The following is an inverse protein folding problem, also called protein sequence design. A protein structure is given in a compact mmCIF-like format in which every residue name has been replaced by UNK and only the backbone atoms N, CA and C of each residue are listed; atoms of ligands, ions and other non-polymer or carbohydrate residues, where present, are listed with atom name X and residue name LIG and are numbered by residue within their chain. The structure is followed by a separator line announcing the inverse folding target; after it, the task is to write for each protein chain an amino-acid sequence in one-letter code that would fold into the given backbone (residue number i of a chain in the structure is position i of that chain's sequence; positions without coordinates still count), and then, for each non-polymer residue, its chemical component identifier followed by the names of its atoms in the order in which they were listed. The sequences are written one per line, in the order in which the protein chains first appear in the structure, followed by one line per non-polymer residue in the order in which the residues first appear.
data_IF_001868219728
#
_entry.id   IF_001868219728
#
_cell.length_a   1.000
_cell.length_b   1.000
_cell.length_c   1.000
_cell.angle_alpha   90.00
_cell.angle_beta   90.00
_cell.angle_gamma   90.00
#
_symmetry.space_group_name_H-M   'P 1'
#
loop_
_entity.id
_entity.type
_entity.pdbx_description
1 polymer ?
#
# COMPACT_ATOMS: atom_id res chain seq x y z
N UNK A 1 12.08 -28.37 -25.48
CA UNK A 1 10.28 -28.35 -24.90
C UNK A 1 10.24 -29.25 -24.05
N UNK A 2 9.35 -28.69 -22.85
CA UNK A 2 9.20 -29.97 -21.69
C UNK A 2 9.98 -30.41 -20.77
N UNK A 3 10.32 -29.77 -19.91
CA UNK A 3 10.59 -30.56 -18.49
C UNK A 3 10.51 -29.34 -17.43
N UNK A 4 9.26 -28.91 -17.12
CA UNK A 4 8.87 -28.18 -15.89
C UNK A 4 7.57 -28.99 -15.72
N UNK A 5 8.04 -30.55 -15.33
CA UNK A 5 6.96 -31.07 -14.69
C UNK A 5 6.64 -30.48 -13.30
N UNK A 6 4.94 -30.13 -13.55
CA UNK A 6 4.23 -29.44 -12.55
C UNK A 6 4.53 -30.72 -11.41
N UNK A 7 5.31 -30.15 -10.21
CA UNK A 7 5.57 -31.45 -9.38
C UNK A 7 3.87 -31.18 -8.24
N UNK A 8 3.42 -32.55 -8.54
CA UNK A 8 2.58 -32.69 -7.73
C UNK A 8 2.09 -32.73 -6.67
N UNK A 9 3.50 -32.95 -5.69
CA UNK A 9 3.25 -32.65 -4.28
C UNK A 9 3.31 -31.23 -3.85
N UNK A 10 4.46 -30.61 -4.92
CA UNK A 10 4.59 -29.10 -4.11
C UNK A 10 3.14 -28.19 -4.84
N UNK A 11 2.31 -28.94 -6.13
CA UNK A 11 0.65 -28.12 -5.67
C UNK A 11 -0.48 -28.56 -4.92
N UNK A 12 -0.33 -29.68 -4.13
CA UNK A 12 -0.53 -30.18 -3.35
C UNK A 12 -0.46 -29.89 -1.85
N UNK A 13 0.92 -29.44 -1.39
CA UNK A 13 1.21 -29.33 -0.68
C UNK A 13 0.93 -27.06 -0.43
N UNK A 14 0.82 -26.71 -1.58
CA UNK A 14 0.63 -25.24 -2.17
C UNK A 14 -0.99 -25.25 -1.74
N UNK A 15 -1.84 -26.26 -2.15
CA UNK A 15 -3.23 -25.84 -1.83
C UNK A 15 -3.92 -26.12 -0.57
N UNK A 16 -3.28 -27.01 0.36
CA UNK A 16 -3.18 -27.08 1.45
C UNK A 16 -2.56 -26.00 2.64
N UNK A 17 -1.62 -25.45 2.51
CA UNK A 17 -1.22 -24.15 2.34
C UNK A 17 -2.32 -22.98 2.42
N UNK A 18 -2.61 -23.26 1.37
CA UNK A 18 -3.75 -22.13 0.87
C UNK A 18 -4.94 -22.52 1.37
N UNK A 19 -5.52 -23.59 1.92
CA UNK A 19 -6.52 -23.96 2.30
C UNK A 19 -6.35 -23.71 3.94
N UNK A 20 -5.32 -23.83 4.41
CA UNK A 20 -5.18 -23.30 5.80
C UNK A 20 -4.87 -21.84 5.98
N UNK A 21 -4.23 -21.19 5.08
CA UNK A 21 -4.27 -19.67 5.15
C UNK A 21 -5.99 -19.07 4.54
N UNK A 22 -6.72 -19.34 4.44
CA UNK A 22 -7.96 -19.09 4.12
C UNK A 22 -8.80 -19.22 4.58
N UNK A 23 -8.63 -20.79 6.12
CA UNK A 23 -9.24 -20.50 7.41
C UNK A 23 -8.88 -19.60 8.50
N UNK A 24 -7.49 -19.66 8.31
CA UNK A 24 -6.74 -18.80 9.54
C UNK A 24 -7.15 -17.21 9.03
N UNK A 25 -8.01 -16.46 8.23
CA UNK A 25 -8.35 -15.44 8.20
C UNK A 25 -9.41 -15.47 8.65
N UNK A 26 -10.43 -16.28 8.71
CA UNK A 26 -11.64 -16.08 9.55
C UNK A 26 -11.41 -16.26 11.17
N UNK A 27 -10.36 -17.32 11.71
CA UNK A 27 -10.03 -17.33 13.19
C UNK A 27 -9.28 -16.19 13.67
N UNK A 28 -8.54 -15.79 12.99
CA UNK A 28 -7.00 -14.78 13.62
C UNK A 28 -8.22 -13.28 13.43
N UNK A 29 -9.04 -12.89 13.36
CA UNK A 29 -10.14 -11.87 12.63
C UNK A 29 -8.67 -10.78 12.23
N UNK A 30 -8.05 -10.65 11.44
CA UNK A 30 -6.92 -9.99 11.06
C UNK A 30 -7.33 -8.27 11.12
N UNK A 31 -8.57 -7.96 10.55
CA UNK A 31 -9.36 -6.54 10.57
C UNK A 31 -9.18 -6.08 11.85
N UNK A 32 -9.40 -6.58 12.67
CA UNK A 32 -9.81 -6.32 14.37
C UNK A 32 -8.43 -5.98 14.79
N UNK A 33 -7.00 -7.06 14.71
CA UNK A 33 -5.74 -6.32 14.68
C UNK A 33 -5.26 -5.51 14.42
N UNK A 34 -5.42 -4.88 13.20
CA UNK A 34 -4.96 -3.62 12.26
C UNK A 34 -5.81 -2.71 12.67
N UNK A 35 -7.67 -2.89 13.49
CA UNK A 35 -7.65 -1.70 13.80
C UNK A 35 -7.75 -1.38 15.68
N UNK A 36 -6.93 -1.88 16.31
CA UNK A 36 -6.25 -2.07 17.46
C UNK A 36 -7.44 -2.60 18.01
N UNK A 37 -8.40 -3.69 18.18
CA UNK A 37 -9.79 -3.90 18.86
C UNK A 37 -8.61 -4.71 19.85
N UNK A 38 -8.99 -4.67 21.23
CA UNK A 38 -9.12 -5.78 22.20
C UNK A 38 -8.80 -7.23 21.61
N UNK A 39 -7.70 -7.87 22.04
CA UNK A 39 -7.66 -9.10 22.12
C UNK A 39 -7.88 -10.09 23.08
N UNK A 40 -9.16 -10.60 22.76
CA UNK A 40 -9.77 -11.31 24.01
C UNK A 40 -9.14 -12.54 24.85
N UNK A 41 -8.70 -12.93 23.79
CA UNK A 41 -7.64 -14.57 23.45
C UNK A 41 -6.52 -14.55 23.31
N UNK A 42 -5.51 -14.02 23.94
CA UNK A 42 -4.18 -13.83 23.69
C UNK A 42 -3.73 -15.55 23.57
N UNK A 43 -4.03 -16.29 24.10
CA UNK A 43 -3.52 -17.66 24.54
C UNK A 43 -3.79 -18.44 23.06
N UNK A 44 -4.68 -17.99 22.44
CA UNK A 44 -5.04 -18.61 20.82
C UNK A 44 -3.80 -18.30 19.66
N UNK A 45 -2.78 -17.43 20.05
CA UNK A 45 -1.83 -16.99 19.10
C UNK A 45 -0.69 -17.67 19.96
N UNK A 46 -0.30 -17.29 21.43
CA UNK A 46 1.05 -18.14 21.26
C UNK A 46 0.86 -19.34 21.57
N UNK A 47 -0.04 -20.41 21.97
CA UNK A 47 -0.41 -21.47 21.65
C UNK A 47 -0.28 -22.01 20.15
N UNK A 48 -0.61 -21.62 19.35
CA UNK A 48 -0.15 -21.31 18.10
C UNK A 48 0.77 -22.79 17.55
N UNK A 49 0.81 -23.52 17.13
CA UNK A 49 2.24 -24.18 15.71
C UNK A 49 3.17 -22.91 15.25
N UNK A 50 4.33 -23.29 15.08
CA UNK A 50 4.91 -22.29 14.33
C UNK A 50 4.32 -21.61 12.96
N UNK A 51 3.99 -22.66 12.13
CA UNK A 51 3.38 -22.42 10.60
C UNK A 51 2.48 -21.69 10.90
N UNK A 52 1.82 -21.57 11.98
CA UNK A 52 0.36 -21.27 11.55
C UNK A 52 0.23 -19.37 12.23
N UNK A 53 1.54 -19.10 12.71
CA UNK A 53 2.39 -17.93 13.24
C UNK A 53 2.73 -17.25 12.47
N UNK A 54 3.16 -18.20 10.88
CA UNK A 54 3.61 -17.89 10.28
C UNK A 54 2.40 -17.70 8.46
N UNK A 55 1.05 -17.95 8.60
CA UNK A 55 0.29 -17.62 8.13
C UNK A 55 -0.83 -16.41 8.46
N UNK A 56 -0.75 -16.27 9.93
CA UNK A 56 -0.64 -14.99 10.70
C UNK A 56 0.15 -13.86 9.62
N UNK A 57 1.53 -13.51 10.40
CA UNK A 57 2.41 -12.28 9.75
C UNK A 57 1.85 -12.39 8.85
N UNK A 58 1.75 -13.43 7.65
CA UNK A 58 1.80 -13.12 6.39
C UNK A 58 0.37 -12.23 5.76
N UNK A 59 -1.05 -13.18 6.60
CA UNK A 59 -2.13 -11.96 6.54
C UNK A 59 -2.16 -10.91 7.07
N UNK A 60 -1.38 -10.31 8.02
CA UNK A 60 -0.58 -8.84 8.55
C UNK A 60 -0.29 -8.06 7.58
N UNK A 61 0.78 -9.41 6.85
CA UNK A 61 1.65 -8.24 5.81
C UNK A 61 0.51 -7.98 4.69
N UNK A 62 0.13 -9.53 3.75
CA UNK A 62 -0.54 -8.44 3.14
C UNK A 62 -1.95 -7.67 3.28
N UNK A 63 -2.31 -7.49 4.31
CA UNK A 63 -3.53 -6.29 4.53
C UNK A 63 -2.74 -5.26 4.58
N UNK A 64 -1.23 -4.92 5.38
CA UNK A 64 -1.13 -3.51 5.04
C UNK A 64 -0.58 -3.85 3.96
N UNK A 65 0.03 -4.60 2.80
CA UNK A 65 0.36 -4.52 1.62
C UNK A 65 -0.50 -3.51 0.78
N UNK A 66 -2.15 -3.72 0.89
CA UNK A 66 -2.86 -3.22 0.00
C UNK A 66 -2.92 -1.17 0.20
N UNK A 67 -3.05 -1.17 1.78
CA UNK A 67 -2.94 0.26 2.00
C UNK A 67 -1.61 0.84 1.68
N UNK A 68 -0.17 -0.04 1.38
CA UNK A 68 1.02 1.05 0.92
C UNK A 68 0.29 0.96 -0.55
N UNK A 69 0.15 -0.39 -1.26
CA UNK A 69 -0.08 -0.22 -2.78
C UNK A 69 -0.79 0.87 -3.03
N UNK A 70 -2.05 0.97 -2.10
CA UNK A 70 -3.18 2.43 -2.36
C UNK A 70 -2.35 3.79 -2.63
N UNK A 71 -1.85 3.69 -1.21
CA UNK A 71 -0.83 4.79 -1.13
C UNK A 71 -0.13 5.51 -2.31
N UNK A 72 0.63 4.80 -2.78
CA UNK A 72 1.47 4.88 -3.46
C UNK A 72 0.84 4.87 -5.04
N UNK A 73 -0.33 4.51 -5.52
CA UNK A 73 -1.13 4.40 -6.95
C UNK A 73 -1.97 5.92 -6.41
N UNK A 74 -2.51 6.37 -5.66
CA UNK A 74 -3.18 7.35 -5.11
C UNK A 74 -2.39 8.43 -5.42
N UNK A 75 -1.10 8.65 -4.84
CA UNK A 75 0.15 9.46 -4.64
C UNK A 75 0.50 10.32 -6.12
N UNK A 76 0.62 9.54 -7.10
CA UNK A 76 1.23 9.29 -8.72
C UNK A 76 -0.19 10.42 -9.39
N UNK A 77 -1.51 9.58 -9.24
CA UNK A 77 -2.82 9.69 -9.34
C UNK A 77 -3.13 11.55 -9.05
N UNK A 78 -2.82 11.83 -7.78
CA UNK A 78 -2.76 13.33 -7.04
C UNK A 78 -1.73 14.22 -7.61
N UNK A 79 -0.49 13.72 -7.72
CA UNK A 79 0.21 14.38 -8.85
C UNK A 79 0.02 14.92 -9.95
N UNK A 80 -0.61 13.57 -10.72
CA UNK A 80 -1.09 14.16 -12.29
C UNK A 80 -1.87 15.28 -12.37
N UNK A 81 -3.27 15.22 -11.91
CA UNK A 81 -4.44 15.74 -11.33
C UNK A 81 -3.69 17.16 -11.11
N UNK A 82 -2.58 17.29 -10.03
CA UNK A 82 -2.44 18.75 -10.10
C UNK A 82 -1.69 19.32 -10.56
N UNK A 83 -1.13 18.67 -11.68
CA UNK A 83 -0.31 19.15 -12.67
C UNK A 83 -1.25 19.29 -14.14
N UNK A 84 -2.62 18.91 -13.78
CA UNK A 84 -3.45 19.28 -14.90
C UNK A 84 -4.18 20.19 -14.11
N UNK A 85 -4.60 20.59 -12.92
CA UNK A 85 -4.77 21.51 -12.47
C UNK A 85 -4.22 23.32 -12.70
N UNK A 86 -3.27 23.00 -12.70
CA UNK A 86 -1.82 23.79 -12.55
C UNK A 86 -1.81 24.59 -14.11
N UNK A 87 -2.04 23.65 -15.38
CA UNK A 87 -1.80 23.93 -16.05
C UNK A 87 -3.33 24.44 -17.09
N UNK A 88 -4.38 24.17 -16.14
CA UNK A 88 -6.32 24.22 -16.67
C UNK A 88 -5.78 25.79 -15.82
N UNK A 89 -5.57 25.98 -14.60
CA UNK A 89 -5.43 27.46 -14.24
C UNK A 89 -4.71 28.50 -14.99
N UNK A 90 -3.43 28.05 -15.51
CA UNK A 90 -3.17 28.43 -16.45
C UNK A 90 -3.26 29.10 -17.85
N UNK A 91 -4.23 28.75 -18.28
CA UNK A 91 -4.94 28.45 -19.71
C UNK A 91 -6.32 28.67 -19.78
N UNK A 92 -6.83 29.20 -18.44
CA UNK A 92 -8.18 29.39 -18.28
C UNK A 92 -8.40 30.37 -18.57
N UNK A 93 -7.90 31.18 -18.87
CA UNK A 93 -8.05 33.31 -19.98
C UNK A 93 -7.97 33.16 -20.79
N UNK A 94 -7.67 31.96 -21.48
CA UNK A 94 -7.59 31.51 -23.45
C UNK A 94 -8.45 30.66 -23.69
N UNK A 95 -8.43 29.63 -23.04
CA UNK A 95 -9.28 28.88 -23.35
C UNK A 95 -10.54 28.04 -22.55
N UNK A 96 -11.65 27.84 -22.56
CA UNK A 96 -12.55 27.25 -21.91
C UNK A 96 -11.60 25.84 -20.96
N UNK A 97 -12.11 25.77 -19.74
CA UNK A 97 -11.62 25.03 -18.76
C UNK A 97 -11.71 23.18 -19.47
N UNK A 98 -13.17 23.11 -19.97
CA UNK A 98 -13.58 21.97 -20.59
C UNK A 98 -13.18 21.32 -21.91
N UNK A 99 -12.68 22.68 -23.06
CA UNK A 99 -11.50 22.57 -23.62
C UNK A 99 -9.86 21.89 -23.61
N UNK A 100 -9.61 22.83 -22.10
CA UNK A 100 -8.39 22.19 -21.89
C UNK A 100 -8.29 20.31 -21.35
N UNK A 101 -9.08 20.30 -20.25
CA UNK A 101 -9.63 19.04 -19.51
C UNK A 101 -9.81 17.62 -20.58
N UNK A 102 -10.62 18.15 -21.84
CA UNK A 102 -10.59 17.75 -23.06
C UNK A 102 -9.24 17.24 -23.54
N UNK A 103 -8.75 18.39 -23.78
CA UNK A 103 -7.27 17.97 -24.71
C UNK A 103 -6.43 17.16 -23.66
N UNK A 104 -6.47 16.86 -21.92
CA UNK A 104 -5.81 16.11 -21.43
C UNK A 104 -6.77 14.43 -21.98
N UNK A 105 -7.92 14.52 -21.61
CA UNK A 105 -8.66 12.99 -22.01
C UNK A 105 -7.99 12.95 -22.69
N UNK A 106 -8.34 13.07 -24.18
CA UNK A 106 -7.90 12.81 -24.93
C UNK A 106 -6.34 12.40 -25.54
N UNK A 107 -5.37 12.89 -24.78
CA UNK A 107 -4.03 12.86 -24.87
C UNK A 107 -3.60 11.61 -23.85
N UNK A 108 -4.02 11.21 -23.13
CA UNK A 108 -4.35 10.09 -21.96
C UNK A 108 -4.93 8.91 -22.47
N UNK A 109 -5.75 9.11 -23.18
CA UNK A 109 -6.56 7.69 -23.75
C UNK A 109 -5.46 7.38 -25.55
N UNK A 110 -4.81 8.24 -26.00
CA UNK A 110 -4.03 8.52 -26.70
C UNK A 110 -2.76 7.45 -26.14
N UNK A 111 -2.33 7.66 -25.30
CA UNK A 111 -1.16 7.18 -24.18
C UNK A 111 -1.18 6.04 -23.91
N UNK A 112 -2.78 5.65 -23.89
CA UNK A 112 -2.85 4.46 -23.37
C UNK A 112 -3.49 3.38 -24.14
N UNK A 113 -3.68 3.75 -25.27
CA UNK A 113 -3.70 3.09 -26.81
C UNK A 113 -2.45 2.56 -27.00
N UNK A 114 -1.54 3.61 -27.46
CA UNK A 114 0.00 3.27 -28.11
C UNK A 114 0.12 2.76 -27.22
N UNK A 115 0.44 2.70 -25.32
CA UNK A 115 1.22 1.85 -25.10
C UNK A 115 0.54 0.10 -24.93
N UNK A 116 -0.69 -0.15 -24.86
CA UNK A 116 -1.44 -1.07 -24.88
C UNK A 116 -1.10 -2.02 -26.02
N UNK A 117 -0.95 -1.09 -27.37
CA UNK A 117 -0.87 -1.52 -28.55
C UNK A 117 0.79 -1.83 -28.85
N UNK A 118 1.41 -1.85 -28.12
CA UNK A 118 3.35 -1.97 -28.01
C UNK A 118 3.38 -2.72 -26.96
N UNK A 119 1.90 -3.49 -26.49
CA UNK A 119 2.55 -4.24 -24.96
C UNK A 119 3.39 -3.94 -23.90
N UNK A 120 3.70 -2.43 -23.72
CA UNK A 120 4.15 -1.93 -22.70
C UNK A 120 3.60 -1.51 -21.43
N UNK A 121 2.14 -2.06 -21.48
CA UNK A 121 1.46 -1.40 -20.24
C UNK A 121 1.38 -2.84 -19.15
N UNK A 122 1.98 -2.40 -17.90
CA UNK A 122 1.45 -3.18 -16.88
C UNK A 122 0.01 -3.26 -16.57
N UNK A 123 -0.51 -4.46 -15.56
CA UNK A 123 -1.22 -4.15 -14.91
C UNK A 123 -1.60 -2.49 -14.08
N UNK A 124 -0.67 -2.60 -13.66
CA UNK A 124 -0.81 -1.11 -12.13
C UNK A 124 -1.28 -0.05 -13.42
N UNK A 125 -0.34 0.59 -14.27
CA UNK A 125 -0.27 1.09 -15.54
C UNK A 125 -1.84 1.51 -15.86
N UNK A 126 -2.42 -0.06 -16.21
CA UNK A 126 -3.60 0.32 -17.19
C UNK A 126 -4.45 1.05 -15.98
N UNK A 127 -4.53 0.36 -14.39
CA UNK A 127 -5.30 0.87 -13.78
C UNK A 127 -5.33 2.19 -13.04
N UNK A 128 -4.08 2.57 -12.98
CA UNK A 128 -3.73 4.30 -13.39
C UNK A 128 -4.37 5.14 -14.57
N UNK A 129 -4.27 4.41 -15.55
CA UNK A 129 -5.25 5.47 -16.33
C UNK A 129 -6.21 5.58 -16.68
N UNK A 130 -6.91 4.47 -16.09
CA UNK A 130 -8.62 4.42 -16.04
C UNK A 130 -9.19 5.22 -15.00
N UNK A 131 -8.27 4.86 -13.82
CA UNK A 131 -8.58 5.87 -12.56
C UNK A 131 -8.46 7.36 -12.78
N UNK A 132 -7.72 8.02 -13.82
CA UNK A 132 -7.40 9.10 -14.25
C UNK A 132 -8.11 9.68 -15.00
N UNK A 133 -8.59 8.50 -16.15
CA UNK A 133 -9.53 9.16 -17.30
C UNK A 133 -10.71 9.06 -16.42
N UNK A 134 -11.37 8.28 -15.47
CA UNK A 134 -12.27 8.51 -14.81
C UNK A 134 -12.72 10.04 -14.03
N UNK A 135 -11.50 10.12 -13.34
CA UNK A 135 -11.67 11.49 -12.62
C UNK A 135 -11.61 13.00 -13.88
N UNK A 136 -10.88 12.76 -14.83
CA UNK A 136 -11.59 13.66 -15.43
C UNK A 136 -12.69 13.67 -16.36
N UNK A 137 -13.02 12.49 -16.42
CA UNK A 137 -14.77 12.31 -17.00
C UNK A 137 -15.33 12.85 -16.00
N UNK A 138 -15.45 13.09 -15.12
CA UNK A 138 -15.78 13.19 -13.32
C UNK A 138 -16.30 14.89 -13.91
N UNK A 139 -14.53 15.48 -13.30
CA UNK A 139 -14.68 16.72 -13.81
C UNK A 139 -15.36 17.77 -15.06
N UNK A 140 -14.87 16.88 -16.51
CA UNK A 140 -15.88 17.04 -16.93
C UNK A 140 -17.12 17.06 -17.36
N UNK A 141 -17.81 16.57 -16.24
CA UNK A 141 -19.57 16.70 -16.36
C UNK A 141 -19.97 17.46 -15.29
N UNK A 142 -18.87 18.01 -13.86
CA UNK A 142 -19.04 18.98 -13.04
C UNK A 142 -19.12 19.91 -14.02
N UNK A 143 -18.05 20.11 -14.54
CA UNK A 143 -18.40 21.31 -15.51
C UNK A 143 -19.17 21.78 -16.52
N UNK A 144 -19.81 20.96 -16.95
CA UNK A 144 -20.60 21.03 -17.92
C UNK A 144 -22.56 21.53 -16.97
N UNK A 145 -22.28 20.66 -15.98
CA UNK A 145 -23.56 20.64 -14.83
C UNK A 145 -23.78 22.60 -14.66
N UNK A 146 -22.10 23.03 -14.76
CA UNK A 146 -22.02 24.58 -14.41
C UNK A 146 -22.30 25.58 -15.55
N UNK A 147 -22.63 25.12 -16.51
CA UNK A 147 -21.86 25.89 -18.09
C UNK A 147 -22.65 27.38 -18.31
N UNK A 148 -23.10 27.93 -17.29
CA UNK A 148 -23.23 29.34 -17.17
C UNK A 148 -21.78 30.22 -15.89
N UNK A 149 -21.54 29.15 -15.26
CA UNK A 149 -20.49 29.60 -14.75
C UNK A 149 -18.91 30.27 -14.86
N UNK A 150 -18.70 30.86 -14.40
CA UNK A 150 -16.94 31.91 -15.23
C UNK A 150 -16.21 30.90 -15.04
N UNK A 151 -14.93 31.14 -15.43
CA UNK A 151 -13.93 29.70 -15.63
C UNK A 151 -13.46 30.31 -14.46
N UNK A 152 -13.60 31.26 -13.59
CA UNK A 152 -12.51 31.14 -12.19
C UNK A 152 -13.88 29.95 -10.95
N UNK A 153 -15.10 30.32 -11.50
CA UNK A 153 -16.23 29.57 -10.47
C UNK A 153 -15.87 28.24 -10.49
N UNK A 154 -15.68 27.68 -12.19
CA UNK A 154 -15.58 26.73 -12.63
C UNK A 154 -14.42 25.74 -12.06
N UNK A 155 -13.16 27.01 -11.99
CA UNK A 155 -11.86 26.67 -11.51
C UNK A 155 -12.05 26.01 -9.69
N UNK A 156 -12.63 27.14 -9.02
CA UNK A 156 -12.96 26.96 -7.88
C UNK A 156 -13.20 25.25 -7.17
N UNK A 157 -14.69 25.48 -8.16
CA UNK A 157 -15.22 23.66 -8.60
C UNK A 157 -13.96 22.52 -8.58
N UNK A 158 -13.35 22.48 -9.56
CA UNK A 158 -12.16 21.48 -9.92
C UNK A 158 -11.35 21.60 -8.42
N UNK A 159 -10.78 22.59 -8.67
CA UNK A 159 -9.87 23.13 -7.08
C UNK A 159 -10.57 22.18 -5.59
N UNK A 160 -12.00 22.34 -5.35
CA UNK A 160 -12.55 22.05 -4.22
C UNK A 160 -12.69 20.27 -4.29
N UNK A 161 -13.19 19.72 -5.55
CA UNK A 161 -13.16 18.34 -5.77
C UNK A 161 -12.11 17.46 -5.49
N UNK A 162 -11.03 18.37 -5.89
CA UNK A 162 -9.04 18.10 -5.76
C UNK A 162 -8.99 17.95 -4.57
N UNK A 163 -9.18 19.39 -3.41
CA UNK A 163 -9.51 18.86 -2.15
C UNK A 163 -9.95 18.22 -1.71
N UNK A 164 -10.83 17.65 -1.60
CA UNK A 164 -11.79 16.35 -0.99
C UNK A 164 -11.35 15.31 -1.31
N UNK A 165 -11.00 15.35 -2.40
CA UNK A 165 -10.36 13.69 -2.61
C UNK A 165 -8.54 13.82 -1.97
N UNK A 166 -7.74 14.79 -1.77
CA UNK A 166 -6.82 14.85 -1.11
C UNK A 166 -6.73 14.53 -0.01
N UNK A 167 -8.03 15.22 0.96
CA UNK A 167 -8.24 14.88 2.39
C UNK A 167 -8.92 13.39 2.58
N UNK A 168 -9.36 12.79 1.72
CA UNK A 168 -9.75 11.43 1.29
C UNK A 168 -8.67 10.93 1.79
N UNK A 169 -7.84 10.95 0.52
CA UNK A 169 -6.21 10.25 0.70
C UNK A 169 -5.67 10.40 1.55
N UNK A 170 -5.59 11.54 2.30
CA UNK A 170 -4.75 11.61 3.94
C UNK A 170 -5.29 11.11 5.17
N UNK A 171 -6.57 10.63 5.00
CA UNK A 171 -7.46 10.06 6.38
C UNK A 171 -6.72 8.29 5.89
N UNK A 172 -6.60 7.83 5.03
CA UNK A 172 -6.57 6.20 3.83
C UNK A 172 -5.05 6.77 4.10
N UNK A 173 -4.12 7.53 4.43
CA UNK A 173 -2.45 7.25 4.79
C UNK A 173 -2.52 7.27 6.15
N UNK A 174 -3.49 7.57 7.11
CA UNK A 174 -2.91 7.66 8.93
C UNK A 174 -3.66 6.70 8.75
N UNK A 175 -4.99 5.91 8.57
CA UNK A 175 -5.07 4.67 8.42
C UNK A 175 -4.46 3.68 8.66
N UNK A 176 -3.66 3.62 7.21
CA UNK A 176 -2.85 2.70 6.60
C UNK A 176 -1.57 2.79 7.85
N UNK A 177 -1.53 3.94 8.21
CA UNK A 177 0.04 4.26 9.71
C UNK A 177 -0.36 3.51 10.93
N UNK A 178 -1.67 3.69 11.52
CA UNK A 178 -2.37 3.27 12.29
C UNK A 178 -2.59 1.85 12.35
N UNK A 179 -3.05 0.91 11.42
CA UNK A 179 -2.98 -0.47 11.25
C UNK A 179 -1.35 -0.69 11.01
N UNK A 180 -0.37 -0.17 10.46
CA UNK A 180 0.86 -0.88 10.77
C UNK A 180 1.39 -0.78 12.47
N UNK A 181 1.02 0.40 13.03
CA UNK A 181 1.73 0.50 13.93
C UNK A 181 0.77 -0.43 14.90
N UNK A 182 -0.80 -0.36 15.08
CA UNK A 182 -1.35 -1.73 15.36
C UNK A 182 -1.18 -3.35 15.12
N UNK A 183 -0.34 -3.61 14.81
CA UNK A 183 0.14 -4.93 14.03
C UNK A 183 1.26 -4.74 14.56
N UNK A 184 2.82 -4.13 14.81
CA UNK A 184 3.42 -4.31 15.58
C UNK A 184 3.66 -3.85 16.98
N UNK A 185 2.47 -3.32 17.48
CA UNK A 185 1.89 -3.06 18.92
C UNK A 185 1.74 -4.93 19.19
N UNK A 186 0.63 -5.23 18.43
CA UNK A 186 0.01 -6.27 18.71
C UNK A 186 1.16 -7.98 18.61
N UNK A 187 1.89 -7.73 17.62
CA UNK A 187 3.07 -9.05 17.80
C UNK A 187 3.97 -8.64 18.63
N UNK A 188 4.52 -7.23 19.60
CA UNK A 188 5.39 -6.91 20.74
C UNK A 188 4.52 -7.41 21.89
N UNK A 189 3.50 -7.71 22.08
CA UNK A 189 2.64 -7.87 23.05
C UNK A 189 2.27 -9.05 23.41
N UNK A 190 2.27 -9.71 22.04
CA UNK A 190 1.88 -11.79 22.09
C UNK A 190 3.35 -12.08 21.75
N UNK A 191 3.72 -12.13 21.09
CA UNK A 191 5.26 -12.44 20.82
C UNK A 191 6.65 -12.02 21.56
N UNK A 192 6.20 -11.15 21.62
CA UNK A 192 7.44 -10.43 22.73
C UNK A 192 8.50 -9.90 21.46
N UNK A 193 9.77 -9.62 21.70
CA UNK A 193 10.87 -9.28 20.85
C UNK A 193 11.22 -10.47 20.09
N UNK A 194 10.50 -11.29 19.98
CA UNK A 194 10.17 -12.64 19.29
C UNK A 194 10.83 -12.96 17.85
N UNK A 195 10.98 -13.88 17.38
CA UNK A 195 11.51 -14.34 15.69
C UNK A 195 10.47 -13.92 14.71
N UNK A 196 9.27 -13.82 15.42
CA UNK A 196 7.82 -13.26 14.79
C UNK A 196 7.77 -12.06 14.17
N UNK A 197 8.49 -11.21 15.54
CA UNK A 197 8.60 -9.64 15.05
C UNK A 197 9.67 -9.55 13.43
N UNK A 198 10.67 -9.94 14.24
CA UNK A 198 11.64 -10.00 12.97
C UNK A 198 11.26 -10.55 11.84
N UNK A 199 10.69 -11.61 11.52
CA UNK A 199 9.78 -12.18 10.09
C UNK A 199 9.03 -11.29 9.44
N UNK A 200 8.47 -10.91 10.33
CA UNK A 200 7.22 -9.78 10.26
C UNK A 200 7.90 -8.31 9.34
N UNK A 201 9.11 -7.86 10.17
CA UNK A 201 9.72 -6.84 9.47
C UNK A 201 10.53 -7.24 8.52
N UNK A 202 10.98 -7.93 8.94
CA UNK A 202 11.65 -8.72 6.99
C UNK A 202 10.61 -8.58 6.09
N UNK A 203 9.46 -9.24 5.77
CA UNK A 203 8.53 -9.12 5.05
C UNK A 203 8.67 -7.71 4.49
N UNK A 204 8.47 -6.71 5.59
CA UNK A 204 8.18 -5.16 5.09
C UNK A 204 9.16 -4.40 4.59
N UNK A 205 10.21 -5.70 4.64
CA UNK A 205 11.74 -4.26 4.26
C UNK A 205 11.66 -4.92 2.35
N UNK A 206 11.45 -6.18 2.18
CA UNK A 206 10.44 -6.88 0.67
C UNK A 206 9.92 -6.07 0.03
N UNK A 207 9.16 -5.55 0.51
CA UNK A 207 8.18 -4.75 -0.07
C UNK A 207 8.45 -3.12 -0.74
N UNK A 208 8.63 -3.24 -1.77
CA UNK A 208 8.97 -1.61 -2.55
C UNK A 208 7.58 -0.43 -1.83
N UNK A 209 6.99 -1.21 -1.78
CA UNK A 209 5.57 -0.27 -1.41
C UNK A 209 5.37 -0.20 -0.04
N UNK A 210 5.91 -0.83 0.53
CA UNK A 210 6.27 -0.67 2.41
C UNK A 210 7.42 0.63 2.39
N UNK A 211 8.26 0.22 1.82
CA UNK A 211 9.66 1.16 1.72
C UNK A 211 9.12 1.94 1.75
N UNK A 212 8.73 2.72 0.10
CA UNK A 212 8.32 3.66 -0.48
C UNK A 212 6.79 4.41 1.12
N UNK A 213 6.06 3.94 1.25
CA UNK A 213 5.47 4.73 2.60
C UNK A 213 6.49 5.07 3.79
N UNK A 214 7.28 4.11 3.96
CA UNK A 214 8.13 4.15 5.27
C UNK A 214 8.85 5.31 5.19
N UNK A 215 9.16 5.60 4.22
CA UNK A 215 10.41 6.89 3.71
C UNK A 215 9.69 7.84 3.56
N UNK A 216 8.51 8.46 3.04
CA UNK A 216 7.94 9.45 2.76
C UNK A 216 6.99 9.72 3.82
N UNK A 217 6.22 9.01 4.31
CA UNK A 217 5.21 9.15 5.64
C UNK A 217 5.97 9.25 6.67
N UNK A 218 6.57 7.50 7.25
CA UNK A 218 6.96 7.73 8.29
C UNK A 218 6.55 6.21 9.53
N UNK A 219 6.78 6.03 10.60
CA UNK A 219 6.05 5.34 11.24
C UNK A 219 6.69 5.14 12.51
N UNK A 220 6.53 5.60 13.23
CA UNK A 220 7.23 5.80 14.69
C UNK A 220 7.24 4.62 15.38
N UNK A 221 6.57 3.86 15.25
CA UNK A 221 6.26 2.53 16.47
C UNK A 221 7.60 1.54 15.58
N UNK A 222 7.38 1.37 13.86
CA UNK A 222 8.49 0.88 13.19
C UNK A 222 9.26 1.33 13.42
N UNK A 223 10.23 2.30 13.65
CA UNK A 223 11.04 3.03 13.70
C UNK A 223 12.06 2.58 14.88
N UNK A 224 11.20 2.72 15.89
CA UNK A 224 11.79 2.07 17.34
C UNK A 224 11.66 0.45 17.11
N UNK A 225 10.63 -0.67 16.72
CA UNK A 225 10.78 -1.95 16.72
C UNK A 225 12.54 -2.20 15.57
N UNK A 226 12.41 -1.60 15.05
CA UNK A 226 13.81 -1.69 13.53
C UNK A 226 14.88 -1.11 14.11
N UNK A 227 14.84 -0.34 15.34
CA UNK A 227 16.25 0.16 15.63
C UNK A 227 16.96 -0.67 17.01
N UNK A 228 15.72 -1.12 17.11
CA UNK A 228 15.72 -2.49 18.55
C UNK A 228 16.59 -3.42 18.07
N UNK A 229 16.20 -4.06 16.95
CA UNK A 229 17.07 -5.28 16.36
C UNK A 229 17.59 -5.31 15.77
N UNK A 230 18.01 -4.08 15.07
CA UNK A 230 19.70 -3.88 14.89
C UNK A 230 21.03 -3.43 15.81
N UNK A 231 20.24 -3.05 17.17
CA UNK A 231 21.11 -2.81 18.25
C UNK A 231 21.29 -4.40 19.05
N UNK A 232 19.96 -5.09 18.54
CA UNK A 232 20.21 -6.68 19.33
C UNK A 232 21.09 -7.23 18.26
N UNK A 233 21.17 -7.32 16.79
CA UNK A 233 21.81 -8.16 15.76
C UNK A 233 23.37 -7.85 16.40
N UNK A 234 23.28 -6.70 16.38
CA UNK A 234 25.14 -6.32 16.55
C UNK A 234 25.62 -6.82 18.30
N UNK A 235 24.94 -6.73 18.92
CA UNK A 235 25.18 -7.36 20.33
C UNK A 235 24.96 -8.71 20.32
N UNK A 236 24.58 -9.53 19.43
CA UNK A 236 24.58 -11.08 19.29
C UNK A 236 25.79 -11.22 18.24
N UNK A 237 26.18 -10.23 17.63
CA UNK A 237 27.74 -10.35 16.71
C UNK A 237 28.95 -10.29 17.72
N UNK A 238 29.14 -9.69 18.46
CA UNK A 238 29.92 -9.01 19.34
C UNK A 238 29.83 -10.29 20.65
N UNK A 239 28.65 -10.69 21.07
CA UNK A 239 29.34 -11.99 21.98
C UNK A 239 29.93 -12.90 21.47
N UNK A 240 29.06 -13.34 20.07
CA UNK A 240 29.35 -14.18 19.22
C UNK A 240 31.41 -14.12 19.21
N UNK A 241 31.79 -12.91 18.81
CA UNK A 241 33.17 -12.61 18.73
C UNK A 241 34.02 -13.24 20.03
N UNK A 242 33.23 -12.50 21.47
CA UNK A 242 34.10 -12.31 22.36
C UNK A 242 33.97 -14.02 22.99
N UNK A 243 33.23 -14.47 22.86
CA UNK A 243 33.18 -15.63 22.77
C UNK A 243 34.44 -17.28 21.96
N UNK A 244 34.41 -16.19 20.64
CA UNK A 244 35.23 -17.30 19.67
C UNK A 244 36.64 -16.93 20.29
N UNK A 245 37.00 -15.69 20.73
CA UNK A 245 38.06 -15.12 21.78
C UNK A 245 38.44 -16.14 22.82
N UNK A 246 37.95 -16.54 23.40
CA UNK A 246 37.54 -16.82 24.61
C UNK A 246 37.79 -18.61 24.73
N UNK A 247 37.86 -19.17 23.11
CA UNK A 247 38.10 -20.41 23.08
C UNK A 247 39.27 -20.17 21.70
N UNK A 248 40.21 -19.60 22.32
CA UNK A 248 41.53 -19.70 22.16
C UNK A 248 42.63 -19.20 23.21
#
# INVERSE_FOLDING_TARGET
MAEYLADEEVAKDFALYYDLYCKYREIYHVPDILAGKEIKDVSLFVQAPFDEKISLLSLLVEALQNGFYRYKQEQKEQEHIFGLLKKAKEKMQELPLEQVLGQEERTLEQQRKRAKEAKMLSKDQEKRYAHLLTTLSEYLKLLQEQGQASEEEKFGLLKTAFQEKEEARKKDVEETGKMLSNALHFLGEVFGEGQELLLFLSELSKSKYALAFLSEVGNETYSQYNQYLLLQDQKKSLQEELRAQMEL
#
